data_IF_667070786824
#
_entry.id   IF_667070786824
#
_cell.length_a   1.000
_cell.length_b   1.000
_cell.length_c   1.000
_cell.angle_alpha   90.00
_cell.angle_beta   90.00
_cell.angle_gamma   90.00
#
_symmetry.space_group_name_H-M   'P 1'
#
loop_
_entity.id
_entity.type
_entity.pdbx_description
1 polymer ?
#
# COMPACT_ATOMS: atom_id res chain seq x y z
N UNK A 1 -3.22 3.37 -17.77
CA UNK A 1 -1.49 4.11 -17.78
C UNK A 1 -0.99 2.48 -17.95
N UNK A 2 0.09 2.36 -19.03
CA UNK A 2 0.66 0.95 -18.88
C UNK A 2 1.64 0.34 -17.61
N UNK A 3 1.40 -0.78 -17.39
CA UNK A 3 1.99 -1.21 -15.55
C UNK A 3 3.37 -1.18 -15.97
N UNK A 4 3.94 -1.19 -17.36
CA UNK A 4 5.60 -0.97 -17.53
C UNK A 4 6.30 0.14 -17.80
N UNK A 5 7.00 0.16 -16.30
CA UNK A 5 7.91 1.33 -16.58
C UNK A 5 8.78 1.91 -17.76
N UNK A 6 8.39 3.00 -17.53
CA UNK A 6 8.94 3.55 -18.85
C UNK A 6 10.63 3.45 -18.63
N UNK A 7 11.21 3.66 -17.66
CA UNK A 7 13.06 3.50 -16.76
C UNK A 7 12.74 2.81 -15.58
N UNK A 8 13.54 2.14 -15.39
CA UNK A 8 14.23 1.46 -13.88
C UNK A 8 15.30 1.67 -13.63
N UNK A 9 15.37 2.46 -12.39
CA UNK A 9 16.77 3.25 -11.66
C UNK A 9 17.46 2.43 -10.44
N UNK A 10 18.05 1.61 -11.07
CA UNK A 10 19.00 0.63 -9.39
C UNK A 10 19.27 1.44 -8.96
N UNK A 11 19.37 1.73 -7.82
CA UNK A 11 19.75 2.39 -6.45
C UNK A 11 20.75 1.45 -5.63
N UNK A 12 21.38 1.74 -4.62
CA UNK A 12 22.41 0.59 -3.45
C UNK A 12 21.39 -0.59 -2.59
N UNK A 13 19.87 0.28 -2.63
CA UNK A 13 18.94 -0.91 -1.40
C UNK A 13 17.88 -1.42 -2.60
N UNK A 14 17.06 -0.03 -2.85
CA UNK A 14 16.01 -0.71 -3.92
C UNK A 14 16.12 -0.34 -5.36
N UNK A 15 14.89 0.12 -6.02
CA UNK A 15 15.19 0.14 -7.28
C UNK A 15 13.47 1.41 -7.33
N UNK A 16 14.07 2.37 -8.54
CA UNK A 16 13.08 3.40 -8.90
C UNK A 16 12.23 2.47 -10.16
N UNK A 17 11.25 2.28 -10.50
CA UNK A 17 10.69 2.36 -11.43
C UNK A 17 9.51 3.38 -11.92
N UNK A 18 9.84 4.04 -13.01
CA UNK A 18 9.53 5.36 -13.55
C UNK A 18 8.45 5.05 -14.49
N UNK A 19 7.63 6.03 -14.37
CA UNK A 19 5.93 5.87 -14.84
C UNK A 19 6.04 7.48 -15.58
N UNK A 20 5.70 7.92 -16.95
CA UNK A 20 5.16 9.12 -17.13
C UNK A 20 3.66 8.82 -17.81
N UNK A 21 2.81 10.01 -17.81
CA UNK A 21 1.69 10.42 -18.55
C UNK A 21 0.71 11.87 -18.13
N UNK A 22 0.69 12.42 -19.09
CA UNK A 22 0.16 13.39 -18.59
C UNK A 22 0.95 14.76 -18.07
N UNK A 23 2.07 14.87 -18.77
CA UNK A 23 2.92 15.85 -17.73
C UNK A 23 3.31 14.97 -16.45
N UNK A 24 2.93 14.14 -15.54
CA UNK A 24 3.42 13.73 -14.77
C UNK A 24 4.30 12.58 -14.31
N UNK A 25 4.98 12.35 -13.34
CA UNK A 25 6.00 11.40 -13.58
C UNK A 25 5.55 10.95 -12.27
N UNK A 26 5.43 9.71 -12.25
CA UNK A 26 5.56 8.84 -11.06
C UNK A 26 6.95 8.04 -10.90
N UNK A 27 6.78 7.83 -9.51
CA UNK A 27 8.31 7.28 -9.44
C UNK A 27 8.21 6.42 -8.14
N UNK A 28 8.00 4.83 -8.88
CA UNK A 28 7.71 3.88 -7.75
C UNK A 28 9.13 3.36 -6.74
N UNK A 29 9.43 3.62 -5.72
CA UNK A 29 10.16 2.86 -4.52
C UNK A 29 9.83 1.91 -4.42
N UNK A 30 10.63 0.53 -4.65
CA UNK A 30 10.70 -0.38 -4.02
C UNK A 30 12.09 -0.36 -2.94
N UNK A 31 11.77 -0.58 -2.06
CA UNK A 31 13.26 -0.27 -0.91
C UNK A 31 13.70 -1.32 -0.81
N UNK A 32 13.43 -2.82 -1.45
CA UNK A 32 13.75 -4.03 -0.46
C UNK A 32 14.58 -3.90 0.68
N UNK A 33 13.83 -3.51 1.82
CA UNK A 33 13.76 -3.45 2.98
C UNK A 33 13.23 -4.70 3.45
N UNK A 34 13.54 -4.85 5.17
CA UNK A 34 13.04 -6.42 5.53
C UNK A 34 11.25 -6.32 5.51
N UNK A 35 10.32 -5.54 5.24
CA UNK A 35 9.08 -5.63 5.24
C UNK A 35 8.73 -5.34 4.01
N UNK A 36 9.43 -5.05 3.13
CA UNK A 36 8.92 -5.14 1.37
C UNK A 36 8.44 -3.93 0.89
N UNK A 37 8.23 -2.49 1.56
CA UNK A 37 7.55 -1.56 1.81
C UNK A 37 7.70 -0.75 0.15
N UNK A 38 6.68 -0.23 -0.07
CA UNK A 38 6.80 0.59 -1.51
C UNK A 38 6.34 1.90 -1.04
N UNK A 39 7.30 3.30 -2.08
CA UNK A 39 7.24 4.61 -1.80
C UNK A 39 6.91 5.12 -2.76
N UNK A 40 5.57 6.11 -3.09
CA UNK A 40 5.43 6.91 -4.05
C UNK A 40 5.86 8.03 -4.50
N UNK A 41 6.32 8.66 -5.31
CA UNK A 41 6.67 10.00 -5.55
C UNK A 41 5.97 10.60 -6.88
N UNK A 42 5.02 11.17 -7.12
CA UNK A 42 4.30 11.69 -8.02
C UNK A 42 5.03 12.92 -8.04
N UNK A 43 5.58 13.46 -9.55
CA UNK A 43 6.17 15.22 -9.53
C UNK A 43 5.40 15.55 -11.05
N UNK A 44 5.10 17.17 -10.86
CA UNK A 44 5.04 17.67 -11.92
C UNK A 44 5.93 19.15 -11.78
N UNK A 45 6.37 18.97 -12.69
CA UNK A 45 7.32 20.40 -13.33
C UNK A 45 8.71 20.50 -12.10
N UNK A 46 8.74 19.77 -11.18
CA UNK A 46 9.94 19.71 -10.21
C UNK A 46 9.43 19.39 -8.95
N UNK A 47 8.22 19.65 -9.00
CA UNK A 47 7.29 19.75 -7.31
C UNK A 47 6.91 18.34 -7.04
N UNK A 48 6.88 17.98 -6.18
CA UNK A 48 6.42 16.12 -5.86
C UNK A 48 5.74 16.56 -4.40
N UNK A 49 4.86 14.58 -5.11
CA UNK A 49 4.01 14.91 -3.71
C UNK A 49 4.23 13.08 -3.14
N UNK A 50 4.88 12.73 -2.24
CA UNK A 50 4.92 11.30 -1.36
C UNK A 50 3.68 11.00 -1.09
N UNK A 51 3.73 9.05 -1.60
CA UNK A 51 2.51 8.99 -0.74
C UNK A 51 3.18 7.55 0.48
N UNK A 52 3.00 7.29 1.43
CA UNK A 52 3.64 6.72 2.34
C UNK A 52 4.91 7.30 2.51
N UNK A 53 5.81 6.55 3.13
CA UNK A 53 6.96 6.90 3.96
C UNK A 53 8.24 5.83 4.25
N UNK A 54 9.17 6.02 3.34
CA UNK A 54 10.55 5.26 4.02
C UNK A 54 10.42 4.75 5.57
N UNK A 55 10.74 3.88 5.89
CA UNK A 55 10.99 3.80 7.58
C UNK A 55 12.30 2.75 8.15
N UNK A 56 13.11 2.82 7.31
CA UNK A 56 14.40 2.26 6.93
C UNK A 56 15.45 3.56 7.25
N UNK A 57 16.63 3.76 7.65
CA UNK A 57 17.87 4.74 7.95
C UNK A 57 17.99 4.77 6.22
N UNK A 58 18.28 3.91 5.92
CA UNK A 58 19.38 3.87 4.83
C UNK A 58 18.34 3.76 3.76
N UNK A 59 17.42 3.42 3.35
CA UNK A 59 16.37 3.75 2.43
C UNK A 59 15.53 5.15 2.48
N UNK A 60 15.26 5.93 3.82
CA UNK A 60 15.26 7.18 3.94
C UNK A 60 16.39 8.40 3.66
N UNK A 61 17.44 7.43 3.81
CA UNK A 61 18.94 8.27 2.56
C UNK A 61 19.16 8.46 1.55
N UNK A 62 18.65 6.92 1.07
CA UNK A 62 18.77 6.71 -0.36
C UNK A 62 17.67 7.86 -1.26
N UNK A 63 16.22 7.27 -1.02
CA UNK A 63 15.13 8.14 -1.37
C UNK A 63 15.20 9.98 -1.33
N UNK A 64 16.12 10.10 -0.02
CA UNK A 64 16.16 11.58 -0.19
C UNK A 64 17.26 12.11 -1.28
N UNK A 65 18.20 11.84 -1.44
CA UNK A 65 19.58 11.59 -2.19
C UNK A 65 18.81 11.38 -3.99
N UNK A 66 17.96 10.03 -3.99
CA UNK A 66 17.61 9.81 -5.53
C UNK A 66 16.32 11.19 -5.85
N UNK A 67 15.90 11.86 -4.64
CA UNK A 67 14.86 12.87 -5.12
C UNK A 67 15.31 14.08 -5.58
N UNK A 68 16.70 14.73 -4.66
CA UNK A 68 17.70 15.61 -4.87
C UNK A 68 18.35 15.29 -6.31
N UNK A 69 18.32 14.56 -6.84
CA UNK A 69 19.53 14.03 -7.98
C UNK A 69 18.48 14.40 -9.04
N UNK A 70 17.18 13.72 -9.23
CA UNK A 70 15.82 13.98 -9.96
C UNK A 70 15.54 15.56 -9.52
N UNK A 71 16.13 16.35 -8.91
CA UNK A 71 15.58 17.79 -8.68
C UNK A 71 14.28 18.07 -8.81
N UNK A 72 13.67 17.21 -7.92
CA UNK A 72 12.10 16.90 -7.41
C UNK A 72 12.34 17.79 -5.73
N UNK A 73 11.49 18.95 -5.71
CA UNK A 73 11.06 19.79 -4.38
C UNK A 73 10.12 19.03 -4.10
N UNK A 74 10.21 18.19 -2.88
CA UNK A 74 8.89 17.53 -2.15
C UNK A 74 7.93 18.94 -1.51
N UNK A 75 7.10 18.84 -1.41
CA UNK A 75 5.82 20.00 -1.24
C UNK A 75 4.96 19.22 0.12
N UNK A 76 4.91 17.92 -0.18
CA UNK A 76 3.64 17.21 0.32
C UNK A 76 4.04 15.41 0.74
N UNK A 77 3.68 15.07 1.97
CA UNK A 77 3.58 13.86 2.30
C UNK A 77 1.84 13.58 2.78
N UNK A 78 1.60 12.39 1.54
CA UNK A 78 0.27 11.74 2.18
C UNK A 78 0.64 10.36 2.71
N UNK A 79 0.27 10.28 4.00
CA UNK A 79 0.49 9.52 5.42
C UNK A 79 -0.73 8.37 5.88
N UNK A 80 -1.19 7.28 4.78
CA UNK A 80 -2.33 6.91 4.85
C UNK A 80 -2.18 5.77 6.31
N UNK A 81 -1.06 4.65 5.67
CA UNK A 81 -0.64 3.22 6.78
C UNK A 81 0.40 3.54 7.11
N UNK A 82 1.55 3.71 6.66
CA UNK A 82 2.77 4.12 6.74
C UNK A 82 3.40 5.26 7.35
N UNK A 83 3.30 5.41 8.76
CA UNK A 83 3.56 6.57 9.42
C UNK A 83 4.73 6.40 10.12
N UNK A 84 5.54 5.56 10.24
CA UNK A 84 6.82 5.34 10.86
C UNK A 84 7.85 6.31 9.41
N UNK A 85 9.01 6.56 9.94
CA UNK A 85 9.50 7.38 9.10
C UNK A 85 9.58 8.65 9.29
N UNK A 86 9.35 9.52 10.37
CA UNK A 86 9.04 10.56 10.60
C UNK A 86 10.68 11.79 9.94
N UNK A 87 11.77 10.91 10.31
CA UNK A 87 13.05 11.23 9.80
C UNK A 87 12.83 11.98 8.33
N UNK A 88 12.15 11.19 7.92
CA UNK A 88 11.83 11.47 6.60
C UNK A 88 11.51 12.62 5.71
N UNK A 89 11.86 13.68 5.53
CA UNK A 89 11.91 15.13 5.02
C UNK A 89 10.62 15.93 6.23
N UNK A 90 11.38 16.07 7.47
CA UNK A 90 10.62 16.32 8.68
C UNK A 90 9.91 17.57 9.09
N UNK A 91 10.78 18.31 7.50
CA UNK A 91 9.91 19.59 7.22
C UNK A 91 8.91 19.86 6.45
N UNK A 92 8.62 18.63 5.80
CA UNK A 92 7.48 18.73 5.10
C UNK A 92 5.79 18.78 5.23
N UNK A 93 5.23 19.32 4.96
CA UNK A 93 4.18 18.69 5.56
C UNK A 93 3.49 17.54 5.32
N UNK A 94 2.79 17.07 5.84
CA UNK A 94 2.19 15.82 5.82
C UNK A 94 0.57 15.59 6.30
N UNK A 95 0.09 15.42 5.32
CA UNK A 95 -1.32 14.68 4.92
C UNK A 95 -1.74 13.41 5.46
N UNK A 96 -3.24 13.35 6.05
CA UNK A 96 -3.94 11.95 6.19
C UNK A 96 -5.17 12.29 6.86
N UNK A 97 -6.14 11.50 6.84
CA UNK A 97 -7.21 11.50 7.18
C UNK A 97 -7.08 11.34 9.00
N UNK A 98 -8.57 11.07 9.57
CA UNK A 98 -8.71 11.00 10.98
C UNK A 98 -8.81 9.97 11.32
N UNK A 99 -8.97 8.66 10.56
CA UNK A 99 -9.05 7.19 9.85
C UNK A 99 -7.53 6.68 10.02
N UNK A 100 -6.61 7.94 9.43
CA UNK A 100 -5.19 7.36 9.39
C UNK A 100 -4.27 7.84 10.53
N UNK A 101 -4.55 8.79 11.07
CA UNK A 101 -3.97 9.19 12.48
C UNK A 101 -4.52 8.45 13.85
N UNK A 102 -5.67 8.11 13.33
CA UNK A 102 -5.99 7.11 14.79
C UNK A 102 -5.58 5.97 14.44
N UNK A 103 -5.17 4.94 13.54
CA UNK A 103 -4.65 3.80 12.92
C UNK A 103 -3.01 3.80 13.12
N UNK A 104 -2.74 5.15 12.87
CA UNK A 104 -0.98 5.00 13.11
C UNK A 104 -0.82 5.87 14.32
N UNK A 105 -1.77 6.09 15.51
CA UNK A 105 -1.24 6.71 16.87
C UNK A 105 -1.61 5.78 17.88
N UNK A 106 -2.81 4.73 17.82
CA UNK A 106 -2.96 4.25 18.59
C UNK A 106 -3.87 2.75 18.33
N UNK A 107 -3.83 2.67 17.21
CA UNK A 107 -4.99 1.41 16.41
C UNK A 107 -3.47 0.46 16.31
N UNK A 108 -3.52 -0.21 14.45
CA UNK A 108 -3.18 -1.35 14.33
C UNK A 108 -1.52 -0.60 13.79
N UNK A 109 -1.34 -0.01 13.62
CA UNK A 109 -0.42 0.61 12.85
C UNK A 109 0.68 0.76 14.11
N UNK A 110 0.33 2.07 14.82
CA UNK A 110 1.17 1.84 16.29
C UNK A 110 1.77 0.70 16.49
N UNK A 111 0.79 -0.41 17.14
CA UNK A 111 0.98 -1.63 17.35
C UNK A 111 2.22 -2.35 16.52
N UNK A 112 1.76 -2.49 15.30
CA UNK A 112 2.93 -3.02 14.50
C UNK A 112 4.56 -2.29 14.08
N UNK A 113 4.38 -0.93 14.58
CA UNK A 113 5.15 0.02 14.05
C UNK A 113 6.46 -0.25 15.89
N UNK A 114 5.70 -0.40 16.58
CA UNK A 114 6.51 -1.04 18.41
C UNK A 114 6.84 -2.67 17.64
N UNK A 115 6.45 -3.72 17.22
CA UNK A 115 7.04 -4.47 17.13
C UNK A 115 8.01 -4.47 16.16
N UNK A 116 7.57 -3.75 15.02
CA UNK A 116 9.14 -3.60 13.90
C UNK A 116 10.06 -2.69 14.42
N UNK A 117 10.34 -2.01 15.83
CA UNK A 117 11.13 -1.55 16.24
C UNK A 117 12.04 -2.37 17.31
N UNK A 118 11.04 -3.34 18.23
CA UNK A 118 11.98 -4.54 18.35
C UNK A 118 12.55 -5.39 17.51
N UNK A 119 11.91 -5.59 16.37
CA UNK A 119 12.42 -6.68 15.44
C UNK A 119 13.51 -5.79 14.78
N UNK A 120 13.70 -4.78 14.33
CA UNK A 120 14.66 -4.38 13.52
C UNK A 120 15.57 -2.88 14.48
N UNK A 121 15.83 -2.94 15.60
CA UNK A 121 15.98 -2.30 15.82
C UNK A 121 16.84 -0.67 15.82
N UNK A 122 18.34 -0.62 15.89
CA UNK A 122 18.65 1.04 15.38
C UNK A 122 18.13 1.06 13.94
N UNK A 123 18.09 0.29 12.54
CA UNK A 123 17.91 0.25 11.18
C UNK A 123 16.64 1.04 11.23
N UNK A 124 15.63 0.69 12.13
CA UNK A 124 14.07 1.47 11.78
C UNK A 124 14.01 2.62 12.16
N UNK A 125 13.30 3.57 11.67
CA UNK A 125 12.99 4.89 12.41
C UNK A 125 11.37 4.55 12.54
N UNK A 126 11.69 4.27 14.34
CA UNK A 126 9.87 4.04 15.05
C UNK A 126 9.29 5.25 15.23
N UNK A 127 9.83 6.76 14.30
CA UNK A 127 9.61 7.62 14.67
C UNK A 127 8.02 7.86 13.97
N UNK A 128 7.09 8.65 14.57
CA UNK A 128 5.62 8.44 13.83
C UNK A 128 5.84 9.68 13.29
N UNK A 129 5.49 10.00 11.94
CA UNK A 129 5.14 11.39 10.82
C UNK A 129 3.72 11.83 11.50
N UNK A 130 3.73 12.99 12.20
CA UNK A 130 2.57 14.08 12.48
C UNK A 130 2.20 14.22 11.80
N UNK A 131 0.59 14.01 11.11
CA UNK A 131 -0.38 14.81 10.11
C UNK A 131 -0.32 16.29 10.58
N UNK A 132 -0.14 17.17 9.49
CA UNK A 132 -0.22 18.55 10.08
C UNK A 132 -1.86 18.88 9.45
N UNK A 133 -2.48 18.41 8.02
CA UNK A 133 -3.63 18.58 7.59
C UNK A 133 -4.14 17.65 7.63
N UNK A 134 -5.26 17.52 8.27
CA UNK A 134 -6.09 16.24 8.40
C UNK A 134 -7.50 16.71 7.24
N UNK A 135 -7.43 15.56 5.75
CA UNK A 135 -8.14 15.72 4.66
C UNK A 135 -9.79 14.86 5.23
N UNK A 136 -10.39 15.49 4.59
CA UNK A 136 -11.72 14.62 4.75
C UNK A 136 -11.93 13.86 2.83
N UNK A 137 -13.05 13.39 2.96
CA UNK A 137 -13.55 12.42 1.84
C UNK A 137 -13.85 13.55 0.42
N UNK A 138 -12.75 13.70 -0.88
CA UNK A 138 -12.95 14.75 -1.66
C UNK A 138 -12.09 14.74 -2.77
N UNK A 139 -11.87 15.96 -3.25
CA UNK A 139 -10.29 16.35 -3.52
C UNK A 139 -9.81 17.47 -3.67
N UNK A 140 -7.96 16.71 -3.51
CA UNK A 140 -7.53 17.93 -3.00
C UNK A 140 -6.33 17.76 -4.07
N UNK A 141 -5.84 19.13 -4.08
CA UNK A 141 -4.60 19.43 -5.30
C UNK A 141 -3.55 19.85 -4.40
N UNK A 142 -2.37 19.01 -4.62
CA UNK A 142 -1.17 19.14 -3.71
C UNK A 142 0.21 19.02 -5.00
N UNK A 143 0.87 19.71 -4.93
CA UNK A 143 2.14 20.05 -5.98
C UNK A 143 1.53 20.48 -7.39
N UNK A 144 0.51 20.77 -8.22
CA UNK A 144 -0.52 20.89 -8.88
C UNK A 144 -0.89 19.32 -9.74
N UNK A 145 -1.18 18.63 -8.72
CA UNK A 145 -1.42 16.93 -9.12
C UNK A 145 -2.67 16.58 -8.24
N UNK A 146 -4.15 16.45 -9.24
CA UNK A 146 -5.22 16.36 -7.82
C UNK A 146 -5.23 14.63 -7.76
N UNK A 147 -5.94 14.56 -6.46
CA UNK A 147 -6.07 13.34 -5.51
C UNK A 147 -7.55 13.28 -5.07
N UNK A 148 -8.31 12.18 -5.60
CA UNK A 148 -9.78 11.89 -4.94
C UNK A 148 -8.83 11.39 -3.46
N UNK A 149 -9.59 11.74 -2.76
CA UNK A 149 -9.62 11.09 -1.38
C UNK A 149 -10.78 10.07 -1.00
N UNK A 150 -9.99 8.49 -0.41
CA UNK A 150 -11.46 8.04 -0.19
C UNK A 150 -10.69 7.65 0.94
N UNK A 151 -11.52 8.03 2.45
CA UNK A 151 -11.11 7.27 3.54
C UNK A 151 -12.25 6.23 3.82
N UNK A 152 -11.37 5.06 4.68
CA UNK A 152 -11.92 4.06 4.64
C UNK A 152 -11.50 3.48 6.81
N UNK A 153 -11.91 2.58 7.00
CA UNK A 153 -11.65 2.21 8.35
C UNK A 153 -10.81 2.36 9.02
N UNK A 154 -9.59 2.08 8.73
CA UNK A 154 -8.00 1.94 9.22
C UNK A 154 -7.23 3.99 8.42
N UNK A 155 -7.42 3.76 6.88
CA UNK A 155 -6.70 5.09 6.61
C UNK A 155 -7.70 5.55 5.69
N UNK A 156 -6.98 5.53 4.09
CA UNK A 156 -7.67 6.50 2.97
C UNK A 156 -6.60 5.48 1.87
N UNK A 157 -7.80 5.43 0.48
CA UNK A 157 -7.23 5.11 -0.37
C UNK A 157 -7.18 6.43 -1.64
N UNK A 158 -6.63 6.56 -2.28
CA UNK A 158 -6.08 7.20 -3.32
C UNK A 158 -6.70 7.29 -4.70
N UNK A 159 -7.49 8.23 -5.32
CA UNK A 159 -7.97 8.17 -6.35
C UNK A 159 -6.51 8.86 -7.48
N UNK A 160 -5.76 8.90 -8.50
CA UNK A 160 -5.08 9.91 -9.53
C UNK A 160 -5.57 9.61 -10.87
N UNK A 161 -6.90 10.72 -10.92
CA UNK A 161 -7.58 10.48 -12.08
C UNK A 161 -6.41 10.81 -13.27
N UNK A 162 -5.68 11.89 -13.36
CA UNK A 162 -4.81 12.59 -14.69
C UNK A 162 -3.49 11.20 -14.70
N UNK A 163 -3.57 9.74 -13.75
CA UNK A 163 -2.85 8.62 -14.26
C UNK A 163 -3.88 7.28 -14.58
N UNK A 164 -4.99 7.92 -14.50
CA UNK A 164 -5.38 6.32 -14.64
C UNK A 164 -5.29 5.54 -13.14
N UNK A 165 -4.82 5.95 -12.13
CA UNK A 165 -4.01 5.30 -10.80
C UNK A 165 -4.76 5.55 -9.66
N UNK A 166 -4.49 4.43 -9.14
CA UNK A 166 -4.83 4.09 -8.03
C UNK A 166 -4.04 3.77 -6.58
N UNK A 167 -4.48 4.38 -5.15
CA UNK A 167 -3.24 3.74 -4.58
C UNK A 167 -4.19 3.09 -3.56
N UNK A 168 -3.92 1.91 -2.88
CA UNK A 168 -4.76 0.93 -2.21
C UNK A 168 -3.48 0.35 -1.22
N UNK A 169 -3.70 0.04 -0.07
CA UNK A 169 -2.76 -0.27 0.58
C UNK A 169 -2.17 -1.93 0.38
N UNK A 170 -3.34 -2.75 0.32
CA UNK A 170 -2.33 -3.86 -0.55
C UNK A 170 -3.45 -4.75 -1.64
N UNK A 171 -3.25 -4.87 -2.66
CA UNK A 171 -3.81 -6.13 -3.34
C UNK A 171 -2.73 -7.32 -3.57
N UNK A 172 -1.81 -7.37 -4.11
CA UNK A 172 -0.44 -8.60 -4.73
C UNK A 172 -1.60 -9.40 -5.32
N UNK A 173 -1.29 -9.27 -6.50
CA UNK A 173 -2.58 -10.81 -7.67
C UNK A 173 -1.92 -12.15 -7.32
N UNK A 174 -0.58 -12.63 -6.89
CA UNK A 174 -0.22 -13.95 -6.41
C UNK A 174 0.50 -13.70 -4.83
N UNK A 175 -0.42 -12.86 -4.25
CA UNK A 175 -0.29 -13.25 -2.48
C UNK A 175 -1.52 -13.74 -2.25
N UNK A 176 -1.29 -13.98 -0.96
CA UNK A 176 -2.83 -14.31 0.10
C UNK A 176 -2.67 -12.68 0.64
N UNK A 177 -4.11 -12.73 0.79
CA UNK A 177 -4.37 -11.46 1.43
C UNK A 177 -4.95 -12.19 2.72
N UNK A 178 -5.38 -10.96 3.59
CA UNK A 178 -5.72 -11.14 5.26
C UNK A 178 -7.23 -10.49 4.63
N UNK A 179 -8.60 -11.57 4.55
CA UNK A 179 -9.50 -11.53 4.65
C UNK A 179 -10.66 -12.05 6.06
N UNK A 180 -11.05 -11.02 6.66
CA UNK A 180 -11.61 -11.56 7.66
C UNK A 180 -12.99 -11.46 7.26
N UNK A 181 -13.49 -13.16 7.02
CA UNK A 181 -14.29 -13.58 6.44
C UNK A 181 -15.04 -12.77 5.46
N UNK A 182 -16.63 -13.36 4.91
CA UNK A 182 -16.59 -13.45 3.47
C UNK A 182 -17.56 -12.14 3.68
N UNK A 183 -18.15 -11.51 4.40
CA UNK A 183 -18.29 -10.02 4.63
C UNK A 183 -17.16 -9.02 3.68
N UNK A 184 -16.11 -8.89 4.12
CA UNK A 184 -14.59 -8.11 4.03
C UNK A 184 -14.32 -8.54 2.46
N UNK A 185 -14.30 -10.11 2.55
CA UNK A 185 -14.05 -10.32 1.06
C UNK A 185 -15.11 -9.60 0.18
N UNK A 186 -16.35 -9.77 0.02
CA UNK A 186 -17.27 -8.83 -0.54
C UNK A 186 -16.54 -7.44 -1.14
N UNK A 187 -16.58 -6.48 0.19
CA UNK A 187 -16.10 -5.70 0.16
C UNK A 187 -14.97 -5.21 -0.79
N UNK A 188 -13.59 -6.06 -0.48
CA UNK A 188 -12.73 -5.92 -1.22
C UNK A 188 -13.07 -6.36 -2.60
N UNK A 189 -13.73 -7.57 -2.93
CA UNK A 189 -14.44 -7.51 -4.23
C UNK A 189 -14.93 -6.42 -5.11
N UNK A 190 -16.11 -5.89 -4.29
CA UNK A 190 -16.72 -4.87 -4.30
C UNK A 190 -15.71 -3.36 -5.21
N UNK A 191 -14.66 -3.07 -4.43
CA UNK A 191 -13.64 -1.96 -4.44
C UNK A 191 -13.00 -2.40 -5.88
N UNK A 192 -12.48 -3.66 -5.61
CA UNK A 192 -11.80 -3.95 -6.98
C UNK A 192 -12.57 -3.82 -8.68
N UNK A 193 -13.48 -4.64 -8.21
CA UNK A 193 -14.82 -4.27 -9.47
C UNK A 193 -15.69 -2.72 -9.96
N UNK A 194 -14.96 -2.00 -8.84
CA UNK A 194 -15.28 -0.41 -8.84
C UNK A 194 -13.92 0.35 -10.01
N UNK A 195 -13.20 -0.02 -9.57
CA UNK A 195 -11.68 0.22 -10.04
C UNK A 195 -11.56 -0.41 -11.83
N UNK A 196 -11.84 -0.94 -11.88
CA UNK A 196 -12.06 -2.43 -12.86
C UNK A 196 -12.76 -1.57 -14.01
N UNK A 197 -13.73 -1.34 -13.27
CA UNK A 197 -15.19 -0.12 -13.94
C UNK A 197 -14.75 1.08 -14.59
N UNK A 198 -14.23 1.61 -13.79
CA UNK A 198 -13.64 3.36 -14.08
C UNK A 198 -12.39 3.14 -14.50
N UNK A 199 -11.98 1.92 -15.17
CA UNK A 199 -10.40 1.97 -15.89
C UNK A 199 -9.05 2.97 -15.26
N UNK A 200 -9.17 2.30 -13.92
CA UNK A 200 -7.93 2.52 -12.99
C UNK A 200 -6.33 1.82 -13.88
N UNK A 201 -6.37 1.77 -14.78
CA UNK A 201 -5.03 0.81 -15.80
C UNK A 201 -3.87 0.94 -14.52
N UNK A 202 -3.45 0.97 -13.51
CA UNK A 202 -2.04 1.12 -12.78
C UNK A 202 -2.47 1.45 -11.65
N UNK A 203 -2.81 -0.14 -10.56
CA UNK A 203 -3.18 0.10 -9.03
C UNK A 203 -1.67 0.08 -8.44
N UNK A 204 -0.86 0.84 -7.50
CA UNK A 204 -0.40 0.77 -6.29
C UNK A 204 -0.34 0.64 -4.93
N UNK A 205 0.22 -0.39 -4.39
CA UNK A 205 0.00 -0.76 -2.83
C UNK A 205 1.77 -0.95 -2.07
N UNK A 206 0.66 -0.73 -0.74
CA UNK A 206 2.70 -0.49 -0.16
C UNK A 206 3.51 -1.63 -0.40
N UNK A 207 2.93 -2.14 -0.49
CA UNK A 207 4.45 -3.87 -0.09
C UNK A 207 3.90 -4.81 -2.00
N UNK A 208 3.80 -4.08 -2.95
CA UNK A 208 4.22 -5.36 -3.89
C UNK A 208 4.03 -3.80 -5.19
N UNK A 209 4.86 -4.45 -6.04
CA UNK A 209 4.89 -3.71 -7.54
C UNK A 209 3.68 -3.15 -8.28
N UNK A 210 3.98 -2.38 -8.68
CA UNK A 210 2.37 -1.48 -9.43
C UNK A 210 1.28 -3.11 -10.34
N UNK A 211 0.33 -2.98 -10.36
CA UNK A 211 -0.35 -3.80 -10.65
C UNK A 211 -1.17 -3.17 -11.63
N UNK A 212 -1.93 -4.17 -12.35
CA UNK A 212 -2.80 -3.71 -13.41
C UNK A 212 -4.37 -4.55 -13.03
N UNK A 213 -5.33 -3.29 -14.28
CA UNK A 213 -6.85 -4.08 -14.33
C UNK A 213 -6.74 -5.66 -14.23
N UNK A 214 -5.73 -6.19 -14.56
CA UNK A 214 -5.20 -7.95 -15.31
C UNK A 214 -5.43 -8.08 -14.06
N UNK A 215 -4.32 -7.78 -13.04
CA UNK A 215 -4.15 -8.26 -11.88
C UNK A 215 -5.01 -8.23 -10.89
N UNK A 216 -6.13 -6.66 -10.94
CA UNK A 216 -7.03 -7.04 -10.29
C UNK A 216 -8.20 -7.73 -10.72
N UNK A 217 -8.77 -8.28 -11.75
CA UNK A 217 -9.62 -9.46 -11.85
C UNK A 217 -9.24 -10.39 -11.13
N UNK A 218 -7.89 -10.85 -11.41
CA UNK A 218 -7.02 -11.85 -10.82
C UNK A 218 -7.31 -12.35 -10.04
N UNK A 219 -7.40 -11.28 -8.79
CA UNK A 219 -7.55 -10.83 -7.04
C UNK A 219 -8.85 -11.09 -6.86
N UNK A 220 -9.43 -10.63 -7.44
CA UNK A 220 -11.22 -11.03 -7.48
C UNK A 220 -11.77 -11.98 -7.89
N UNK A 221 -10.90 -13.00 -8.42
CA UNK A 221 -10.96 -14.51 -9.21
C UNK A 221 -10.62 -15.24 -7.70
N UNK A 222 -9.47 -14.54 -6.94
CA UNK A 222 -8.43 -15.48 -6.12
C UNK A 222 -9.99 -15.34 -4.73
N UNK A 223 -10.39 -14.30 -4.18
CA UNK A 223 -11.55 -13.52 -3.14
C UNK A 223 -12.83 -14.54 -3.18
N UNK A 224 -13.33 -14.89 -4.57
CA UNK A 224 -14.30 -15.57 -4.64
C UNK A 224 -13.99 -17.00 -4.55
N UNK A 225 -12.56 -17.33 -4.90
CA UNK A 225 -12.36 -18.81 -4.10
C UNK A 225 -11.96 -19.04 -3.18
N UNK A 226 -11.48 -18.25 -2.60
CA UNK A 226 -11.24 -18.25 -0.94
C UNK A 226 -12.79 -18.22 -0.07
N UNK A 227 -13.82 -17.65 -0.70
CA UNK A 227 -15.51 -18.18 0.04
C UNK A 227 -15.95 -19.15 -0.13
N UNK A 228 -15.99 -19.34 -1.98
CA UNK A 228 -16.06 -20.89 -1.88
C UNK A 228 -15.54 -22.14 -1.19
N UNK A 229 -13.80 -21.75 -0.81
CA UNK A 229 -13.80 -23.32 -0.18
C UNK A 229 -13.79 -23.06 1.09
N UNK A 230 -13.91 -21.74 2.02
CA UNK A 230 -14.45 -21.59 3.07
C UNK A 230 -15.77 -22.40 3.30
N UNK A 231 -16.77 -22.43 2.42
CA UNK A 231 -18.02 -23.24 2.43
C UNK A 231 -17.90 -24.53 2.72
N UNK A 232 -17.22 -25.25 1.87
CA UNK A 232 -16.66 -26.32 1.95
C UNK A 232 -15.58 -27.31 3.15
N UNK A 233 -15.65 -26.16 3.79
CA UNK A 233 -14.36 -26.78 5.21
C UNK A 233 -15.13 -26.59 6.33
N UNK A 234 -14.11 -27.96 7.21
CA UNK A 234 -14.82 -27.30 8.52
C UNK A 234 -13.84 -27.10 9.73
N UNK A 235 -12.85 -26.84 9.72
CA UNK A 235 -11.56 -26.17 10.58
C UNK A 235 -10.71 -25.35 9.22
N UNK A 236 -10.34 -24.50 10.39
CA UNK A 236 -8.79 -23.64 9.49
C UNK A 236 -7.80 -24.46 9.15
N UNK A 237 -7.13 -25.37 9.42
CA UNK A 237 -6.27 -26.41 8.74
C UNK A 237 -7.07 -27.42 7.03
N UNK A 238 -8.15 -27.44 7.19
CA UNK A 238 -8.97 -28.14 6.12
C UNK A 238 -8.46 -26.54 4.95
N UNK A 239 -9.28 -25.86 5.49
CA UNK A 239 -9.35 -24.44 4.43
C UNK A 239 -8.08 -23.86 3.86
N UNK A 240 -6.81 -24.24 4.75
CA UNK A 240 -5.48 -23.79 4.66
C UNK A 240 -5.01 -24.46 3.52
N UNK A 241 -5.01 -25.86 4.12
CA UNK A 241 -4.55 -27.22 2.69
C UNK A 241 -4.92 -26.61 1.63
N UNK A 242 -6.53 -26.73 1.46
CA UNK A 242 -7.02 -26.51 0.17
C UNK A 242 -6.58 -24.86 -0.70
N UNK A 243 -6.05 -24.63 0.22
CA UNK A 243 -5.92 -22.67 -0.98
C UNK A 243 -4.85 -22.98 -0.66
N UNK A 244 -3.56 -23.67 -0.66
CA UNK A 244 -2.71 -23.72 -0.94
C UNK A 244 -2.49 -24.71 -2.29
N UNK A 245 -2.91 -25.77 -1.83
CA UNK A 245 -3.06 -26.71 -3.34
C UNK A 245 -3.80 -26.45 -4.41
N UNK A 246 -4.32 -25.21 -4.50
CA UNK A 246 -5.39 -24.44 -5.58
C UNK A 246 -4.21 -22.92 -5.92
N UNK A 247 -3.77 -22.58 -4.99
CA UNK A 247 -2.30 -21.64 -5.20
C UNK A 247 -1.50 -21.80 -4.86
N UNK A 248 -0.58 -23.03 -5.59
CA UNK A 248 0.46 -23.11 -5.58
C UNK A 248 1.65 -21.98 -5.69
N UNK A 249 2.51 -21.87 -4.85
CA UNK A 249 3.34 -20.39 -5.17
C UNK A 249 2.92 -19.21 -4.68
N UNK A 250 1.86 -18.82 -3.99
CA UNK A 250 1.15 -17.77 -3.59
C UNK A 250 1.99 -17.30 -2.46
N UNK A 251 2.60 -15.90 -2.63
CA UNK A 251 3.69 -15.74 -1.17
C UNK A 251 2.41 -14.94 -0.49
N UNK A 252 2.93 -14.81 0.97
CA UNK A 252 1.92 -14.49 2.04
C UNK A 252 1.02 -15.61 2.73
N UNK A 253 1.56 -16.60 3.38
CA UNK A 253 1.68 -17.64 3.84
C UNK A 253 0.87 -17.07 5.38
N UNK A 254 1.47 -16.33 6.06
CA UNK A 254 1.39 -15.52 7.42
C UNK A 254 0.12 -14.74 7.09
N UNK A 255 -0.58 -14.30 5.98
CA UNK A 255 -1.92 -13.41 5.83
C UNK A 255 -2.61 -14.67 5.78
N UNK A 256 -2.68 -15.49 4.82
CA UNK A 256 -3.58 -16.80 4.85
C UNK A 256 -3.54 -17.52 5.99
N UNK A 257 -2.68 -17.80 7.09
CA UNK A 257 -3.17 -18.32 8.55
C UNK A 257 -3.95 -17.15 9.26
N UNK A 258 -3.92 -16.05 8.98
CA UNK A 258 -4.93 -15.43 9.40
C UNK A 258 -6.14 -15.45 9.02
N UNK A 259 -6.30 -15.44 8.01
CA UNK A 259 -7.44 -15.45 7.11
C UNK A 259 -8.11 -16.45 7.35
N UNK A 260 -7.79 -17.50 7.39
CA UNK A 260 -8.50 -19.01 7.97
C UNK A 260 -9.02 -18.56 9.37
N UNK A 261 -7.95 -18.12 10.09
CA UNK A 261 -8.49 -17.30 11.37
C UNK A 261 -9.58 -17.37 11.77
N UNK A 262 -9.92 -16.06 10.69
CA UNK A 262 -11.14 -15.28 11.15
C UNK A 262 -11.88 -16.26 10.06
N UNK A 263 -12.14 -17.20 9.40
CA UNK A 263 -13.23 -17.88 8.82
C UNK A 263 -13.69 -19.07 10.09
N UNK A 264 -12.61 -19.33 10.52
CA UNK A 264 -12.46 -20.69 11.78
C UNK A 264 -12.32 -19.88 13.26
N UNK A 265 -13.02 -19.22 13.71
CA UNK A 265 -12.57 -18.36 15.01
C UNK A 265 -12.37 -20.04 16.01
N UNK A 266 -11.35 -19.85 16.61
CA UNK A 266 -10.91 -20.89 17.77
C UNK A 266 -12.38 -20.34 18.84
N UNK A 267 -12.88 -21.44 18.62
CA UNK A 267 -14.07 -20.60 20.21
C UNK A 267 -13.15 -21.07 21.67
N UNK A 268 -12.93 -20.15 22.20
CA UNK A 268 -12.30 -19.74 23.48
C UNK A 268 -13.37 -20.25 24.53
N UNK A 269 -13.49 -21.92 24.55
CA UNK A 269 -14.34 -22.63 25.42
C UNK A 269 -14.61 -21.79 27.18
#
# INVERSE_FOLDING_TARGET
MNKIAVRTVELNKGHVDVYEKNGITLYAYQTHDLIDDEVFVLARSGRGVVIELPCFFDNIRELTDFLAREGIQVEAKLVAYHAAGAAFLPEVPAYGTASSVAYNTTGGGAALVSNFKNAFGESFDAGICGVDHVLEEGEVELAGIRFAVKPNAEAFDLEIPELDCVYIHMMGHDCHSIVAGCPHADAMISQLNYYIRHGFDLVLTAHYTPEDLKDAKTKVSYLNAIKEIALTCKSAAEMKQKVEDAYPGYSGLNYLDMTVGFFFPVQNA
#
